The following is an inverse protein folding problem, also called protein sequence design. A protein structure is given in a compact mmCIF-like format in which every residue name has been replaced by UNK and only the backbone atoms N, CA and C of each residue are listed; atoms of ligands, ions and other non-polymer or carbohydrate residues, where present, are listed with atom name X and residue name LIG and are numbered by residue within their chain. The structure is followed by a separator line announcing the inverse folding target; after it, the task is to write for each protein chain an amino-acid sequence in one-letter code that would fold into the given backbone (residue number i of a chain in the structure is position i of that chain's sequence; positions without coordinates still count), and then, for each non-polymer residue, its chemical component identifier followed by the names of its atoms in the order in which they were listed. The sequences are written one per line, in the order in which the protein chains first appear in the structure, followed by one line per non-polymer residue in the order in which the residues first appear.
data_IF_724518496224
#
_entry.id   IF_724518496224
#
_cell.length_a   1.000
_cell.length_b   1.000
_cell.length_c   1.000
_cell.angle_alpha   90.00
_cell.angle_beta   90.00
_cell.angle_gamma   90.00
#
_symmetry.space_group_name_H-M   'P 1'
#
loop_
_entity.id
_entity.type
_entity.pdbx_description
1 polymer ?
#
# COMPACT_ATOMS: atom_id res chain seq x y z
N UNK A 1 -21.75 24.88 -3.26
CA UNK A 1 -22.33 23.83 -3.41
C UNK A 1 -24.14 24.20 -2.27
N UNK A 2 -25.21 24.08 -2.26
CA UNK A 2 -26.41 24.44 -1.55
C UNK A 2 -25.93 23.88 0.15
N UNK A 3 -26.01 24.56 1.31
CA UNK A 3 -25.87 24.62 2.17
C UNK A 3 -26.49 22.86 2.43
N UNK A 4 -27.42 22.48 2.26
CA UNK A 4 -28.51 21.48 2.33
C UNK A 4 -27.72 20.12 1.86
N UNK A 5 -26.80 20.30 0.74
CA UNK A 5 -26.56 19.23 0.13
C UNK A 5 -25.17 18.94 0.52
N UNK A 6 -24.84 19.87 1.18
CA UNK A 6 -23.29 19.91 2.22
C UNK A 6 -23.90 19.01 3.06
N UNK A 7 -24.21 19.17 3.75
CA UNK A 7 -25.02 18.49 5.02
C UNK A 7 -25.51 17.01 5.04
N UNK A 8 -25.93 17.07 4.04
CA UNK A 8 -26.54 15.78 3.27
C UNK A 8 -25.33 14.70 2.59
N UNK A 9 -24.03 15.56 2.58
CA UNK A 9 -23.02 14.65 1.82
C UNK A 9 -21.98 14.46 3.14
N UNK A 10 -22.07 15.41 4.20
CA UNK A 10 -21.23 15.32 5.33
C UNK A 10 -21.69 13.74 5.72
N UNK A 11 -22.82 13.82 5.88
CA UNK A 11 -23.66 13.03 7.22
C UNK A 11 -23.87 11.55 6.17
N UNK A 12 -23.66 11.29 4.92
CA UNK A 12 -23.51 9.96 4.08
C UNK A 12 -22.01 9.44 4.21
N UNK A 13 -21.15 10.48 4.14
CA UNK A 13 -19.51 10.05 4.24
C UNK A 13 -19.64 9.43 5.70
N UNK A 14 -19.99 10.45 6.63
CA UNK A 14 -19.62 9.39 8.18
C UNK A 14 -20.31 8.40 7.97
N UNK A 15 -21.20 8.15 7.81
CA UNK A 15 -22.38 7.27 7.90
C UNK A 15 -21.73 5.85 7.33
N UNK A 16 -20.99 5.82 5.70
CA UNK A 16 -20.32 5.11 4.90
C UNK A 16 -19.08 4.84 5.58
N UNK A 17 -18.27 5.94 6.34
CA UNK A 17 -17.22 5.54 6.70
C UNK A 17 -17.38 4.71 8.63
N UNK A 18 -18.15 5.16 8.97
CA UNK A 18 -18.27 3.92 10.35
C UNK A 18 -19.41 2.48 9.79
N UNK A 19 -19.59 2.47 9.11
CA UNK A 19 -20.00 1.59 8.67
C UNK A 19 -18.82 0.71 8.02
N UNK A 20 -17.80 1.10 7.40
CA UNK A 20 -16.93 0.32 6.35
C UNK A 20 -15.90 0.10 7.61
N UNK A 21 -15.37 1.13 8.08
CA UNK A 21 -14.35 1.29 9.03
C UNK A 21 -14.51 1.09 10.25
N UNK A 22 -15.68 1.06 10.31
CA UNK A 22 -16.08 1.28 12.40
C UNK A 22 -15.93 -0.80 12.69
N UNK A 23 -15.81 -1.54 12.31
CA UNK A 23 -15.49 -2.87 12.24
C UNK A 23 -14.28 -2.69 12.79
N UNK A 24 -13.84 -3.95 13.66
CA UNK A 24 -12.77 -4.76 14.45
C UNK A 24 -12.23 -5.27 13.52
N UNK A 25 -13.00 -5.96 12.14
CA UNK A 25 -12.24 -7.16 11.01
C UNK A 25 -12.94 -6.37 9.89
N UNK A 26 -11.86 -5.73 8.77
CA UNK A 26 -12.36 -5.57 7.95
C UNK A 26 -12.69 -6.44 6.35
N UNK A 27 -13.36 -5.88 5.98
CA UNK A 27 -13.27 -6.36 4.02
C UNK A 27 -11.90 -6.12 3.87
N UNK A 28 -11.90 -6.84 2.45
CA UNK A 28 -10.67 -7.19 1.81
C UNK A 28 -10.14 -5.37 1.09
N UNK A 29 -11.35 -4.77 0.54
CA UNK A 29 -11.34 -3.55 -0.22
C UNK A 29 -10.96 -2.45 1.07
N UNK A 30 -11.30 -2.33 1.34
CA UNK A 30 -12.32 -1.33 2.82
C UNK A 30 -10.26 -2.03 3.72
N UNK A 31 -9.58 -2.71 4.15
CA UNK A 31 -8.78 -3.02 4.82
C UNK A 31 -7.28 -2.62 3.61
N UNK A 32 -7.33 -2.59 2.39
CA UNK A 32 -6.69 -1.97 1.41
C UNK A 32 -6.62 -0.65 1.98
N UNK A 33 -7.30 0.23 1.83
CA UNK A 33 -7.98 1.83 1.54
C UNK A 33 -7.61 2.07 2.76
N UNK A 34 -7.61 1.25 4.07
CA UNK A 34 -7.53 1.53 5.61
C UNK A 34 -5.43 1.52 5.80
N UNK A 35 -5.20 0.24 5.39
CA UNK A 35 -3.29 0.12 5.62
C UNK A 35 -3.16 0.81 4.61
N UNK A 36 -3.34 1.48 3.29
CA UNK A 36 -2.78 2.92 2.47
C UNK A 36 -2.88 4.14 3.64
N UNK A 37 -4.01 4.44 3.83
CA UNK A 37 -4.51 5.33 4.56
C UNK A 37 -3.17 5.98 5.76
N UNK A 38 -3.35 4.88 6.83
CA UNK A 38 -2.42 4.91 7.94
C UNK A 38 -0.65 4.45 7.43
N UNK A 39 -0.43 4.17 6.58
CA UNK A 39 0.62 4.51 6.01
C UNK A 39 1.36 5.86 5.45
N UNK A 40 0.20 6.33 4.51
CA UNK A 40 0.48 7.63 4.07
C UNK A 40 0.25 8.68 5.64
N UNK A 41 -0.58 8.22 6.42
CA UNK A 41 -0.29 9.30 8.13
C UNK A 41 0.62 9.38 8.47
N UNK A 42 1.41 7.83 8.79
CA UNK A 42 2.63 7.39 9.07
C UNK A 42 3.91 8.73 8.95
N UNK A 43 3.69 8.87 7.20
CA UNK A 43 4.81 9.16 6.81
C UNK A 43 4.70 10.99 6.26
N UNK A 44 3.53 11.15 6.79
CA UNK A 44 2.79 12.80 6.90
C UNK A 44 3.20 13.19 7.91
N UNK A 45 3.18 12.14 9.22
CA UNK A 45 3.70 12.72 10.61
C UNK A 45 5.36 12.39 10.73
N UNK A 46 5.90 12.24 10.19
CA UNK A 46 7.60 11.55 10.23
C UNK A 46 8.18 12.70 9.58
N UNK A 47 7.91 13.20 8.14
CA UNK A 47 8.61 13.41 6.70
C UNK A 47 8.60 15.05 6.85
N UNK A 48 9.80 15.40 6.26
CA UNK A 48 10.32 16.49 5.94
C UNK A 48 9.65 16.72 4.54
N UNK A 49 9.74 15.59 3.78
CA UNK A 49 9.59 15.36 2.09
C UNK A 49 7.87 15.20 1.50
N UNK A 50 7.33 16.10 1.55
CA UNK A 50 6.05 15.93 0.86
C UNK A 50 5.66 14.84 0.55
N UNK A 51 4.57 13.55 0.92
CA UNK A 51 4.27 12.64 0.32
C UNK A 51 2.87 12.69 -0.11
N UNK A 52 2.58 12.30 -1.02
CA UNK A 52 1.04 12.45 -1.79
C UNK A 52 0.49 10.88 -1.66
N UNK A 53 -0.86 10.64 -1.55
CA UNK A 53 -1.49 9.02 -1.86
C UNK A 53 -1.93 9.37 -3.11
N UNK A 54 -2.06 8.52 -3.87
CA UNK A 54 -2.06 8.28 -5.78
C UNK A 54 -3.86 8.26 -5.55
N UNK A 55 -4.17 8.16 -6.99
CA UNK A 55 -5.55 8.11 -7.41
C UNK A 55 -5.72 6.52 -7.03
N UNK A 56 -7.04 6.01 -6.88
CA UNK A 56 -7.64 5.00 -6.42
C UNK A 56 -7.27 3.68 -7.89
N UNK A 57 -6.85 4.09 -8.51
CA UNK A 57 -6.14 3.14 -10.16
C UNK A 57 -4.72 3.00 -10.52
N UNK A 58 -4.15 4.62 -9.73
CA UNK A 58 -2.94 4.45 -10.21
C UNK A 58 -2.10 3.22 -9.66
N UNK A 59 -0.49 2.98 -10.41
CA UNK A 59 0.34 1.62 -10.64
C UNK A 59 0.76 1.79 -9.20
N UNK A 60 0.91 2.43 -8.44
CA UNK A 60 1.17 2.84 -7.19
C UNK A 60 0.64 3.12 -6.42
N UNK A 61 0.67 3.31 -4.38
CA UNK A 61 -0.26 4.15 -3.87
C UNK A 61 0.32 5.29 -3.33
N UNK A 62 1.19 5.62 -2.98
CA UNK A 62 2.04 6.94 -2.59
C UNK A 62 3.05 7.14 -3.61
N UNK A 63 3.44 8.75 -3.38
CA UNK A 63 4.94 9.10 -3.93
C UNK A 63 4.94 10.23 -3.86
N UNK A 64 6.43 10.19 -3.28
CA UNK A 64 7.13 11.85 -2.66
C UNK A 64 7.13 12.61 -3.87
N UNK A 65 7.56 13.94 -3.42
CA UNK A 65 8.02 15.41 -3.93
C UNK A 65 9.17 14.85 -5.30
N UNK A 66 10.00 13.85 -4.51
CA UNK A 66 11.40 12.94 -4.64
C UNK A 66 11.16 12.13 -6.05
N UNK A 67 10.10 12.17 -6.37
CA UNK A 67 9.42 10.72 -7.37
C UNK A 67 9.38 9.32 -6.69
N UNK A 68 9.63 9.15 -5.28
CA UNK A 68 9.85 7.99 -4.55
C UNK A 68 8.79 7.08 -4.93
N UNK A 69 8.06 5.86 -5.53
CA UNK A 69 7.14 5.30 -5.81
C UNK A 69 6.86 4.59 -4.24
N UNK A 70 5.64 4.17 -3.97
CA UNK A 70 5.31 2.92 -2.64
C UNK A 70 4.11 2.22 -3.47
N UNK A 71 4.14 0.63 -3.64
CA UNK A 71 3.03 -0.19 -3.71
C UNK A 71 2.76 -0.88 -2.57
N UNK A 72 1.71 -0.43 -1.74
CA UNK A 72 1.05 -1.44 -0.58
C UNK A 72 0.60 -2.31 -0.55
N UNK A 73 1.00 -3.16 -0.38
CA UNK A 73 0.12 -4.90 -0.30
C UNK A 73 -0.50 -5.21 1.53
N UNK A 74 -1.38 -5.91 1.50
CA UNK A 74 -2.13 -6.25 2.67
C UNK A 74 -2.72 -7.67 2.42
N UNK A 75 -2.33 -7.78 3.86
CA UNK A 75 -2.70 -9.77 3.89
C UNK A 75 -3.12 -9.59 5.82
N UNK A 76 -4.38 -10.45 5.75
CA UNK A 76 -4.63 -10.67 7.05
C UNK A 76 -4.92 -11.69 7.69
N UNK A 77 -4.26 -12.83 8.85
CA UNK A 77 -4.72 -14.11 9.35
C UNK A 77 -6.42 -13.84 9.10
N UNK A 78 -6.99 -13.04 9.92
CA UNK A 78 -8.82 -13.19 10.27
C UNK A 78 -9.42 -12.41 8.84
N UNK A 79 -10.76 -12.62 8.50
CA UNK A 79 -11.33 -12.61 7.73
C UNK A 79 -12.99 -11.50 7.96
N UNK A 80 -13.87 -10.83 7.58
CA UNK A 80 -15.18 -11.17 8.15
C UNK A 80 -16.16 -12.11 8.10
N UNK A 81 -15.80 -12.75 6.92
CA UNK A 81 -16.70 -13.89 6.58
C UNK A 81 -16.18 -15.42 7.60
N UNK A 82 -16.56 -16.18 7.64
CA UNK A 82 -16.64 -17.28 8.16
C UNK A 82 -15.02 -18.24 7.62
N UNK A 83 -14.26 -18.16 8.72
CA UNK A 83 -13.30 -19.23 7.91
C UNK A 83 -12.89 -20.42 8.96
N UNK A 84 -12.72 -21.77 8.39
CA UNK A 84 -12.27 -22.94 9.33
C UNK A 84 -10.60 -22.68 9.62
N UNK A 85 -10.04 -22.19 9.01
CA UNK A 85 -8.27 -21.92 9.60
C UNK A 85 -8.04 -20.41 9.26
N UNK A 86 -7.20 -19.54 9.92
CA UNK A 86 -6.98 -18.46 9.09
C UNK A 86 -6.26 -18.22 8.14
N UNK A 87 -6.18 -17.09 7.52
CA UNK A 87 -5.68 -17.09 6.53
C UNK A 87 -4.34 -17.28 5.97
N UNK A 88 -3.50 -17.95 5.09
CA UNK A 88 -2.15 -17.55 4.91
C UNK A 88 -1.80 -16.04 4.24
N UNK A 89 -0.67 -15.57 4.57
CA UNK A 89 -0.34 -14.14 4.59
C UNK A 89 0.64 -14.45 2.62
N UNK A 90 -0.14 -14.09 1.55
CA UNK A 90 0.38 -14.01 -0.11
C UNK A 90 0.18 -12.68 -0.34
N UNK A 91 0.99 -12.14 -1.36
CA UNK A 91 1.03 -10.43 -1.55
C UNK A 91 1.62 -10.77 -3.17
N UNK A 92 0.34 -10.32 -3.77
CA UNK A 92 0.87 -9.96 -5.50
C UNK A 92 1.79 -8.82 -5.48
N UNK A 93 3.26 -9.89 -6.52
CA UNK A 93 4.07 -8.45 -6.68
C UNK A 93 4.46 -8.85 -8.45
N UNK A 94 3.28 -9.42 -8.62
CA UNK A 94 3.68 -9.10 -10.96
C UNK A 94 3.53 -7.39 -11.30
N UNK A 95 4.43 -8.09 -12.49
CA UNK A 95 4.74 -6.67 -13.22
C UNK A 95 3.95 -6.31 -13.72
N UNK A 96 3.14 -4.88 -14.01
CA UNK A 96 2.14 -4.45 -14.31
C UNK A 96 2.41 -4.83 -16.03
N UNK A 97 0.86 -4.91 -16.62
CA UNK A 97 1.31 -5.03 -18.29
C UNK A 97 1.71 -3.71 -18.97
N UNK A 98 1.88 -3.61 -19.84
CA UNK A 98 2.59 -3.02 -20.80
C UNK A 98 1.94 -1.53 -21.09
N UNK A 99 0.36 -1.24 -20.53
CA UNK A 99 -0.22 -0.39 -20.74
C UNK A 99 -0.41 0.43 -19.33
N UNK A 100 -0.11 1.74 -19.14
CA UNK A 100 -0.29 1.92 -17.44
C UNK A 100 -1.11 3.31 -17.96
N UNK A 101 -2.70 4.07 -17.49
CA UNK A 101 -3.14 4.92 -17.62
C UNK A 101 -2.62 5.49 -16.24
N UNK A 102 -2.39 7.00 -17.00
CA UNK A 102 -1.45 8.17 -16.57
C UNK A 102 -2.92 9.19 -16.10
N UNK A 103 -2.81 9.26 -14.78
CA UNK A 103 -4.28 10.33 -14.29
C UNK A 103 -4.26 11.59 -14.25
N UNK A 104 -2.76 12.10 -14.05
CA UNK A 104 -2.28 13.76 -14.36
C UNK A 104 -2.22 13.95 -15.46
N UNK A 105 -2.20 12.79 -16.84
CA UNK A 105 -2.16 13.74 -18.19
C UNK A 105 -3.54 13.18 -18.56
N UNK A 106 -4.04 11.92 -18.43
CA UNK A 106 -5.27 11.26 -19.12
C UNK A 106 -5.27 10.44 -20.13
N UNK A 107 -4.09 9.92 -19.82
CA UNK A 107 -3.49 9.38 -21.54
C UNK A 107 -3.19 7.71 -20.99
N UNK A 108 -2.47 6.85 -21.57
CA UNK A 108 -2.06 5.48 -21.75
C UNK A 108 -0.24 5.90 -21.69
N UNK A 109 0.58 5.11 -20.54
CA UNK A 109 2.03 4.89 -21.05
C UNK A 109 1.84 3.18 -21.47
N UNK A 110 2.71 3.40 -22.57
CA UNK A 110 2.91 2.16 -23.14
C UNK A 110 4.57 1.76 -22.12
N UNK A 111 4.49 0.94 -21.89
CA UNK A 111 5.97 0.30 -21.13
C UNK A 111 6.46 -0.44 -22.10
N UNK A 112 7.74 -0.45 -22.55
CA UNK A 112 8.37 -1.53 -23.01
C UNK A 112 8.40 -3.09 -23.32
N UNK A 113 7.96 -3.29 -22.04
CA UNK A 113 8.02 -4.32 -21.56
C UNK A 113 7.55 -4.66 -19.79
N UNK A 114 6.59 -6.43 -19.23
CA UNK A 114 6.21 -5.81 -17.79
C UNK A 114 7.28 -5.73 -17.03
N UNK A 115 7.08 -4.39 -16.17
CA UNK A 115 7.92 -4.03 -15.10
C UNK A 115 7.13 -3.43 -13.71
N UNK A 116 7.79 -3.77 -12.38
CA UNK A 116 6.95 -3.02 -11.32
C UNK A 116 7.47 -1.65 -11.28
N UNK A 117 6.45 -0.87 -11.23
CA UNK A 117 6.42 0.51 -11.49
C UNK A 117 6.86 1.28 -10.25
N UNK A 118 6.51 0.48 -9.15
CA UNK A 118 6.63 1.10 -7.84
C UNK A 118 8.61 0.52 -7.35
N UNK A 119 9.09 1.66 -6.75
CA UNK A 119 10.61 1.96 -6.03
C UNK A 119 10.44 0.73 -5.02
N UNK A 120 9.47 0.64 -3.84
CA UNK A 120 9.46 0.33 -2.61
C UNK A 120 8.34 -0.35 -2.61
N UNK A 121 7.94 -1.65 -2.23
CA UNK A 121 6.78 -2.59 -1.73
C UNK A 121 6.84 -2.25 0.19
N UNK A 122 5.47 -2.04 0.14
CA UNK A 122 5.02 -2.34 1.71
C UNK A 122 4.09 -3.17 2.11
N UNK A 123 4.47 -4.36 2.22
CA UNK A 123 3.86 -5.51 2.82
C UNK A 123 3.55 -5.09 4.31
N UNK A 124 2.04 -5.15 4.55
CA UNK A 124 1.41 -5.42 5.72
C UNK A 124 0.50 -6.31 5.87
N UNK A 125 1.24 -7.11 7.20
CA UNK A 125 0.62 -8.02 8.09
C UNK A 125 -0.05 -7.79 9.46
N UNK A 126 -1.31 -8.61 8.90
CA UNK A 126 -2.18 -8.74 10.29
C UNK A 126 -2.26 -10.15 10.69
N UNK A 127 -1.39 -10.37 12.09
CA UNK A 127 -1.00 -11.84 12.06
C UNK A 127 -2.12 -12.46 13.57
N UNK A 128 -2.81 -11.52 13.83
CA UNK A 128 -3.91 -11.67 15.36
C UNK A 128 -4.83 -12.89 14.74
N UNK A 129 -4.70 -13.97 15.45
CA UNK A 129 -5.46 -14.71 15.18
C UNK A 129 -6.41 -15.02 16.29
N UNK A 130 -6.09 -15.01 17.36
CA UNK A 130 -7.20 -14.77 18.88
C UNK A 130 -8.73 -13.93 18.52
N UNK A 131 -9.53 -14.50 18.32
CA UNK A 131 -10.97 -13.69 18.60
C UNK A 131 -11.58 -12.48 18.59
N UNK A 132 -11.00 -12.79 20.29
CA UNK A 132 -11.47 -11.43 21.06
C UNK A 132 -10.23 -10.39 20.73
N UNK A 133 -9.09 -10.63 20.48
CA UNK A 133 -8.26 -9.43 20.17
C UNK A 133 -7.87 -9.09 19.23
N UNK A 134 -8.70 -9.75 17.86
CA UNK A 134 -8.04 -9.03 16.49
C UNK A 134 -8.84 -7.62 16.19
N UNK A 135 -7.94 -6.58 16.22
CA UNK A 135 -8.93 -5.58 15.57
C UNK A 135 -7.86 -4.95 14.91
N UNK A 136 -7.82 -5.12 13.04
CA UNK A 136 -7.67 -4.48 11.92
C UNK A 136 -7.15 -2.70 12.51
N UNK A 137 -7.79 -1.96 13.23
CA UNK A 137 -7.82 -0.59 13.54
C UNK A 137 -6.64 -0.69 14.15
N UNK A 138 -6.04 -1.55 15.56
CA UNK A 138 -4.83 -1.78 16.12
C UNK A 138 -3.64 -1.42 15.55
N UNK A 139 -3.06 -0.01 15.24
CA UNK A 139 -1.74 -0.08 14.72
C UNK A 139 -0.55 -0.93 14.83
N UNK A 140 -0.72 -1.42 16.29
CA UNK A 140 0.22 -2.17 16.92
C UNK A 140 0.27 -3.41 16.53
N UNK A 141 -1.06 -4.32 15.99
CA UNK A 141 -1.38 -5.32 15.37
C UNK A 141 -0.87 -5.84 13.70
N UNK A 142 -0.52 -4.53 13.48
CA UNK A 142 0.35 -4.94 12.34
C UNK A 142 2.16 -5.04 12.00
N UNK A 143 2.45 -5.75 10.93
CA UNK A 143 3.57 -5.85 11.03
C UNK A 143 3.94 -5.77 9.45
N UNK A 144 5.29 -4.40 9.06
CA UNK A 144 5.26 -4.12 7.89
C UNK A 144 6.61 -4.85 7.49
N UNK A 145 6.55 -4.92 6.56
CA UNK A 145 7.94 -5.65 5.58
C UNK A 145 8.19 -4.72 4.21
N UNK A 146 9.29 -3.95 4.49
CA UNK A 146 10.02 -2.66 3.45
C UNK A 146 10.89 -3.01 3.04
N UNK A 147 10.31 -3.29 1.13
CA UNK A 147 11.30 -4.35 0.49
C UNK A 147 11.40 -3.16 -0.72
N UNK A 148 12.83 -2.70 -0.70
CA UNK A 148 13.19 -2.16 -2.27
C UNK A 148 12.85 -3.07 -3.40
N UNK A 149 12.27 -2.57 -4.88
CA UNK A 149 11.86 -3.48 -6.00
C UNK A 149 13.36 -3.80 -6.38
N UNK A 150 14.68 -3.56 -6.21
CA UNK A 150 15.78 -4.20 -6.97
C UNK A 150 15.86 -5.75 -6.05
N UNK A 151 15.32 -5.77 -4.84
CA UNK A 151 15.32 -6.84 -4.13
C UNK A 151 14.29 -8.46 -3.88
N UNK A 152 13.45 -7.61 -4.60
CA UNK A 152 11.88 -8.82 -4.80
C UNK A 152 12.88 -9.63 -6.08
N UNK A 153 12.10 -11.14 -5.89
CA UNK A 153 12.64 -11.89 -7.31
C UNK A 153 12.01 -11.41 -8.41
N UNK A 154 13.09 -11.62 -9.52
CA UNK A 154 12.40 -10.41 -10.94
C UNK A 154 11.29 -11.27 -11.52
N UNK A 155 11.07 -12.33 -11.50
CA UNK A 155 9.86 -12.99 -12.14
C UNK A 155 9.02 -13.71 -11.27
N UNK A 156 9.12 -13.53 -10.14
CA UNK A 156 8.01 -14.10 -9.53
C UNK A 156 6.72 -13.17 -9.29
N UNK A 157 5.62 -13.43 -9.13
CA UNK A 157 4.28 -12.80 -9.09
C UNK A 157 3.59 -12.90 -8.13
N UNK A 158 3.53 -13.41 -7.51
CA UNK A 158 3.45 -13.22 -5.98
C UNK A 158 4.61 -13.70 -4.76
N UNK A 159 4.52 -13.51 -3.26
CA UNK A 159 5.20 -14.06 -2.37
C UNK A 159 4.82 -13.95 -1.12
N UNK A 160 5.70 -15.21 -0.47
CA UNK A 160 4.42 -15.46 1.10
C UNK A 160 5.31 -14.57 1.96
N UNK A 161 4.87 -14.85 3.38
CA UNK A 161 5.66 -14.47 4.17
C UNK A 161 7.02 -15.08 4.82
N UNK A 162 7.47 -15.92 4.21
CA UNK A 162 8.73 -17.00 4.78
C UNK A 162 10.39 -16.23 4.34
N UNK A 163 9.43 -16.04 2.19
CA UNK A 163 10.79 -15.20 1.90
C UNK A 163 10.98 -14.15 2.04
N UNK A 164 9.51 -13.41 2.24
CA UNK A 164 9.63 -11.94 2.65
C UNK A 164 10.62 -11.84 3.58
N UNK A 165 10.14 -12.74 5.00
CA UNK A 165 11.15 -12.38 6.06
C UNK A 165 12.66 -12.68 5.72
N UNK A 166 13.41 -13.13 4.91
CA UNK A 166 14.66 -13.32 4.21
C UNK A 166 14.99 -12.20 3.56
N UNK A 167 13.74 -10.62 3.33
CA UNK A 167 14.15 -9.59 2.52
C UNK A 167 14.04 -8.43 3.66
N UNK A 168 13.22 -8.52 4.49
CA UNK A 168 13.43 -7.48 5.77
C UNK A 168 12.96 -7.96 6.83
N UNK A 169 13.09 -7.59 7.96
CA UNK A 169 12.97 -7.79 9.42
C UNK A 169 11.56 -6.62 9.23
N UNK A 170 10.46 -7.42 9.95
CA UNK A 170 9.14 -6.53 10.34
C UNK A 170 9.38 -5.34 11.55
N UNK A 171 8.70 -4.28 10.66
CA UNK A 171 8.49 -2.94 11.15
C UNK A 171 7.62 -2.69 12.00
N UNK A 172 7.58 -2.24 12.81
CA UNK A 172 5.82 -1.78 13.66
C UNK A 172 5.75 -0.02 13.07
N UNK A 173 4.23 0.00 13.10
CA UNK A 173 4.04 1.52 13.07
C UNK A 173 4.68 2.64 13.02
N UNK A 174 5.38 3.22 14.02
CA UNK A 174 6.08 4.27 14.74
C UNK A 174 7.04 4.16 13.75
N UNK A 175 8.31 3.04 13.53
CA UNK A 175 9.31 2.92 13.02
C UNK A 175 9.11 2.68 11.56
N UNK A 176 7.58 2.49 10.98
CA UNK A 176 7.54 2.57 9.35
C UNK A 176 8.38 3.58 8.66
N UNK A 177 8.32 4.82 8.63
CA UNK A 177 8.45 5.90 8.17
C UNK A 177 10.42 5.79 7.71
N UNK A 178 11.19 5.66 8.48
CA UNK A 178 12.26 5.33 8.77
C UNK A 178 12.43 3.86 8.07
N UNK A 179 11.88 3.09 7.91
CA UNK A 179 12.31 1.73 6.81
C UNK A 179 12.00 2.14 5.58
N UNK A 180 10.75 2.91 5.38
CA UNK A 180 10.72 3.67 3.40
C UNK A 180 12.01 4.82 3.75
N UNK A 181 12.82 5.24 4.18
CA UNK A 181 13.43 6.13 4.17
C UNK A 181 14.77 5.16 3.68
N UNK A 182 15.04 4.50 4.38
CA UNK A 182 16.48 3.58 4.40
C UNK A 182 16.09 2.92 3.16
N UNK A 183 14.85 2.36 2.73
CA UNK A 183 14.55 1.58 1.65
C UNK A 183 14.95 2.78 0.25
N UNK A 184 15.12 3.81 0.26
CA UNK A 184 14.97 4.60 -0.65
C UNK A 184 16.14 5.21 -0.76
N UNK A 185 17.22 5.16 0.38
CA UNK A 185 18.27 5.50 -0.03
C UNK A 185 18.82 4.42 -0.28
N UNK A 186 18.78 3.34 -0.39
CA UNK A 186 19.36 2.02 -1.09
C UNK A 186 19.01 1.91 -2.58
N UNK A 187 18.15 2.93 -3.35
CA UNK A 187 17.85 2.98 -4.38
C UNK A 187 18.44 3.90 -5.59
N UNK A 188 19.48 3.15 -6.56
CA UNK A 188 20.71 3.76 -7.29
C UNK A 188 19.85 4.62 -8.99
N UNK A 189 17.97 4.25 -8.88
CA UNK A 189 17.45 4.74 -9.90
C UNK A 189 16.05 4.86 -9.58
N UNK A 190 15.75 5.75 -10.01
CA UNK A 190 13.58 5.61 -9.42
C UNK A 190 13.21 5.10 -10.95
N UNK A 191 11.74 4.64 -10.56
CA UNK A 191 11.00 3.91 -11.51
C UNK A 191 10.69 5.54 -12.47
N UNK A 192 10.41 6.26 -11.68
CA UNK A 192 10.32 7.66 -12.90
C UNK A 192 11.00 8.11 -13.58
N UNK A 193 12.17 8.15 -13.37
CA UNK A 193 13.23 8.70 -14.86
C UNK A 193 13.21 7.18 -15.62
N UNK A 194 12.77 6.29 -15.35
CA UNK A 194 12.98 5.45 -16.22
C UNK A 194 11.48 5.22 -17.30
N UNK A 195 10.91 5.47 -16.61
CA UNK A 195 9.35 6.13 -17.60
C UNK A 195 9.69 6.99 -18.29
N UNK A 196 10.55 8.44 -17.64
CA UNK A 196 10.72 9.42 -19.05
C UNK A 196 11.78 9.08 -20.09
N UNK A 197 12.54 8.39 -20.22
CA UNK A 197 13.21 7.93 -21.21
C UNK A 197 12.70 6.97 -22.20
N UNK A 198 11.31 6.35 -21.73
CA UNK A 198 10.41 5.63 -22.77
C UNK A 198 9.30 6.24 -23.49
N UNK A 199 9.51 7.71 -22.98
CA UNK A 199 8.57 8.34 -23.64
C UNK A 199 9.42 9.07 -24.83
N UNK A 200 10.22 9.45 -25.14
CA UNK A 200 11.29 10.38 -25.94
C UNK A 200 11.87 9.13 -27.27
#
# INVERSE_FOLDING_TARGET
MHPRNRDVHDRAVEMIARERYGAKIMGNIERAAYVEAIIYIALSDAAEDEWRATPLWEAWDLENRNGVRVEVKQSAARQPWRQDKPSKPTFSISKQVSDLWDYDNGNHIRLPSPMRVADIYVFAWHSEERSRWVDHRALAQWRFYVVAVHRLPPDQMSISLNPLKALADPVGYNTLPHAIDEAARSLTHLKCDEMKTLGE
#
